data_IF_120383445951
#
_entry.id   IF_120383445951
#
_cell.length_a   1.000
_cell.length_b   1.000
_cell.length_c   1.000
_cell.angle_alpha   90.00
_cell.angle_beta   90.00
_cell.angle_gamma   90.00
#
_symmetry.space_group_name_H-M   'P 1'
#
loop_
_entity.id
_entity.type
_entity.pdbx_description
1 polymer ?
#
# COMPACT_ATOMS: atom_id res chain seq x y z
N UNK A 1 13.53 -30.03 2.10
CA UNK A 1 11.98 -29.80 1.92
C UNK A 1 11.62 -28.35 2.23
N UNK A 2 11.90 -28.28 0.83
CA UNK A 2 11.54 -26.37 0.19
C UNK A 2 9.59 -26.83 1.14
N UNK A 3 9.72 -25.33 1.71
CA UNK A 3 8.04 -24.89 1.86
C UNK A 3 7.76 -24.06 0.74
N UNK A 4 7.26 -24.73 -0.22
CA UNK A 4 6.54 -24.08 -0.81
C UNK A 4 5.32 -23.01 -0.24
N UNK A 5 5.48 -21.86 -0.24
CA UNK A 5 4.50 -21.29 0.41
C UNK A 5 3.18 -21.37 -0.99
N UNK A 6 2.54 -22.14 -0.66
CA UNK A 6 1.26 -21.57 -1.24
C UNK A 6 0.36 -20.56 -0.57
N UNK A 7 0.63 -19.64 -1.91
CA UNK A 7 -0.51 -18.27 -1.93
C UNK A 7 -1.81 -18.85 -1.68
N UNK A 8 -2.42 -19.18 -1.09
CA UNK A 8 -3.89 -19.16 -1.65
C UNK A 8 -4.33 -18.31 -2.37
N UNK A 9 -4.56 -19.12 -3.67
CA UNK A 9 -5.19 -17.92 -4.87
C UNK A 9 -6.03 -17.10 -4.64
N UNK A 10 -5.99 -15.52 -4.08
CA UNK A 10 -7.09 -14.81 -4.47
C UNK A 10 -7.63 -14.66 -5.37
N UNK A 11 -9.19 -14.76 -5.33
CA UNK A 11 -10.36 -14.52 -5.93
C UNK A 11 -10.32 -13.11 -5.91
N UNK A 12 -10.22 -12.85 -6.85
CA UNK A 12 -10.64 -11.16 -7.89
C UNK A 12 -11.75 -11.26 -8.44
N UNK A 13 -12.83 -10.20 -8.27
CA UNK A 13 -12.21 -8.91 -7.51
C UNK A 13 -12.66 -8.80 -6.09
N UNK A 14 -11.40 -8.68 -5.33
CA UNK A 14 -10.93 -9.06 -3.82
C UNK A 14 -10.66 -7.26 -3.04
N UNK A 15 -11.71 -6.98 -2.18
CA UNK A 15 -11.14 -6.13 -1.26
C UNK A 15 -9.48 -6.27 -0.13
N UNK A 16 -9.19 -5.79 -0.38
CA UNK A 16 -7.76 -6.07 0.61
C UNK A 16 -7.07 -4.41 0.76
N UNK A 17 -6.56 -4.71 2.31
CA UNK A 17 -6.36 -3.91 2.70
C UNK A 17 -4.48 -4.23 3.53
N UNK A 18 -3.84 -2.97 2.82
CA UNK A 18 -2.22 -3.00 3.62
C UNK A 18 -2.10 -1.79 3.80
N UNK A 19 -0.51 -1.93 5.05
CA UNK A 19 0.12 -0.90 5.86
C UNK A 19 1.25 -0.62 5.09
N UNK A 20 1.50 0.68 4.52
CA UNK A 20 2.76 1.08 4.32
C UNK A 20 3.27 2.23 5.15
N UNK A 21 4.47 1.60 5.56
CA UNK A 21 5.14 3.06 6.66
C UNK A 21 6.10 3.82 5.84
N UNK A 22 6.43 5.03 6.08
CA UNK A 22 7.16 6.06 5.66
C UNK A 22 7.81 6.88 6.84
N UNK A 23 9.33 7.06 6.63
CA UNK A 23 9.62 8.36 7.39
C UNK A 23 8.37 9.33 7.06
N UNK A 24 8.28 10.52 7.96
CA UNK A 24 7.36 11.23 8.43
C UNK A 24 7.81 12.96 7.42
N UNK A 25 7.00 12.89 6.44
CA UNK A 25 7.79 13.92 5.44
C UNK A 25 6.63 14.40 5.35
N UNK A 26 6.57 15.98 4.36
CA UNK A 26 5.68 16.63 3.94
C UNK A 26 5.12 15.63 2.47
N UNK A 27 4.17 15.54 2.02
CA UNK A 27 3.69 15.39 0.74
C UNK A 27 3.59 13.75 1.14
N UNK A 28 3.80 13.32 1.52
CA UNK A 28 3.92 11.59 1.53
C UNK A 28 2.36 11.38 1.17
N UNK A 29 1.35 11.62 2.05
CA UNK A 29 0.05 11.58 1.69
C UNK A 29 -0.67 11.53 0.65
N UNK A 30 -0.63 12.74 -0.25
CA UNK A 30 -1.00 13.70 -1.80
C UNK A 30 -0.31 12.67 -3.05
N UNK A 31 1.50 12.02 -2.24
CA UNK A 31 1.83 11.41 -3.46
C UNK A 31 1.19 9.82 -3.36
N UNK A 32 0.70 9.74 -2.48
CA UNK A 32 -0.10 7.73 -2.40
C UNK A 32 -1.59 8.39 -2.76
N UNK A 33 -2.29 9.12 -2.47
CA UNK A 33 -3.55 9.93 -3.35
C UNK A 33 -3.54 10.28 -4.84
N UNK A 34 -2.41 10.07 -5.17
CA UNK A 34 -1.92 10.69 -6.88
C UNK A 34 -1.54 9.15 -7.35
N UNK A 35 -1.27 8.51 -6.63
CA UNK A 35 -0.92 6.90 -7.31
C UNK A 35 -2.07 6.18 -7.52
N UNK A 36 -3.08 6.52 -6.02
CA UNK A 36 -4.45 5.60 -6.11
C UNK A 36 -5.53 6.30 -7.21
N UNK A 37 -5.35 7.80 -7.16
CA UNK A 37 -5.92 8.57 -8.78
C UNK A 37 -5.62 7.83 -10.07
N UNK A 38 -4.48 7.94 -10.31
CA UNK A 38 -3.84 7.27 -11.90
C UNK A 38 -4.23 5.87 -12.04
N UNK A 39 -4.40 4.97 -10.61
CA UNK A 39 -4.37 3.50 -11.04
C UNK A 39 -6.04 3.32 -11.29
N UNK A 40 -6.40 4.36 -11.23
CA UNK A 40 -8.21 4.18 -11.25
C UNK A 40 -8.98 3.29 -10.37
N UNK A 41 -7.96 3.23 -8.99
CA UNK A 41 -8.19 2.47 -7.61
C UNK A 41 -9.11 3.12 -6.81
N UNK A 42 -10.22 2.69 -6.67
CA UNK A 42 -10.91 3.17 -5.39
C UNK A 42 -10.87 2.86 -4.34
N UNK A 43 -10.08 3.83 -3.25
CA UNK A 43 -10.12 3.17 -1.81
C UNK A 43 -10.14 4.36 -0.65
N UNK A 44 -9.82 3.88 0.28
CA UNK A 44 -9.48 4.50 1.51
C UNK A 44 -8.06 4.28 2.13
N UNK A 45 -7.84 5.96 2.79
CA UNK A 45 -6.45 5.67 3.07
C UNK A 45 -6.44 7.14 4.93
N UNK A 46 -6.02 5.47 5.87
CA UNK A 46 -6.45 6.17 7.08
C UNK A 46 -4.68 6.40 7.25
N UNK A 47 -3.79 7.68 7.77
CA UNK A 47 -2.49 8.18 8.25
C UNK A 47 -2.86 7.81 9.44
N UNK A 48 -1.52 7.55 10.24
CA UNK A 48 -1.35 7.34 11.78
C UNK A 48 0.23 7.47 12.14
N UNK A 49 0.67 8.85 12.86
CA UNK A 49 1.37 9.18 13.29
C UNK A 49 2.08 8.07 14.16
N UNK A 50 3.44 8.04 13.77
CA UNK A 50 4.29 7.36 15.17
C UNK A 50 4.61 8.37 16.28
N UNK A 51 4.78 7.53 17.69
CA UNK A 51 4.39 8.81 18.97
C UNK A 51 5.45 9.90 18.99
N UNK A 52 6.77 9.45 18.19
CA UNK A 52 7.25 10.41 17.93
C UNK A 52 7.56 11.15 17.07
N UNK A 53 6.88 11.30 15.75
CA UNK A 53 6.47 11.90 14.68
C UNK A 53 7.46 11.28 13.43
N UNK A 54 8.49 10.98 13.85
CA UNK A 54 9.40 9.71 13.07
C UNK A 54 9.17 9.49 11.62
N UNK A 55 7.87 8.40 12.45
CA UNK A 55 7.34 7.14 10.87
C UNK A 55 5.82 7.71 11.26
N UNK A 56 5.25 8.01 9.75
CA UNK A 56 4.12 7.53 9.29
C UNK A 56 3.57 6.65 8.82
N UNK A 57 2.07 5.81 9.33
CA UNK A 57 1.89 5.09 8.72
C UNK A 57 0.61 5.26 7.38
N UNK A 58 0.68 4.39 6.60
CA UNK A 58 -0.94 4.96 6.31
C UNK A 58 -0.97 3.15 5.75
N UNK A 59 -2.87 3.20 6.03
CA UNK A 59 -3.58 1.76 6.05
C UNK A 59 -4.34 2.13 4.84
N UNK A 60 -3.99 1.53 3.85
CA UNK A 60 -4.87 1.44 2.23
C UNK A 60 -5.99 0.64 2.15
N UNK A 61 -6.72 0.79 1.87
CA UNK A 61 -7.85 -0.42 1.75
C UNK A 61 -8.84 0.09 0.30
N UNK A 62 -8.67 -1.33 -0.47
CA UNK A 62 -9.21 -1.08 -2.24
C UNK A 62 -9.61 -2.09 -2.76
N UNK A 63 -10.38 -2.04 -3.35
CA UNK A 63 -10.99 -3.03 -4.32
C UNK A 63 -10.03 -3.29 -5.70
N UNK A 64 -9.25 -4.85 -5.54
CA UNK A 64 -8.48 -4.95 -6.80
C UNK A 64 -9.42 -5.93 -7.62
N UNK A 65 -8.98 -5.74 -8.74
CA UNK A 65 -9.25 -6.53 -10.26
C UNK A 65 -8.48 -7.95 -10.24
N UNK A 66 -7.28 -7.42 -10.05
CA UNK A 66 -6.42 -8.62 -10.65
C UNK A 66 -5.33 -8.24 -9.85
N UNK A 67 -4.22 -9.53 -9.64
CA UNK A 67 -2.86 -9.66 -8.67
C UNK A 67 -2.15 -8.83 -9.39
N UNK A 68 -2.06 -8.32 -10.82
CA UNK A 68 -1.36 -7.48 -11.10
C UNK A 68 -1.49 -5.81 -10.39
N UNK A 69 -2.90 -5.48 -10.58
CA UNK A 69 -3.19 -4.27 -10.02
C UNK A 69 -2.36 -3.89 -8.44
N UNK A 70 -3.02 -4.90 -7.36
CA UNK A 70 -2.64 -4.96 -6.35
C UNK A 70 -0.84 -5.05 -6.39
N UNK A 71 -0.03 -5.49 -7.12
CA UNK A 71 1.69 -5.93 -7.36
C UNK A 71 1.86 -4.50 -7.61
N UNK A 72 1.24 -3.67 -8.73
CA UNK A 72 2.20 -2.86 -9.22
C UNK A 72 1.30 -1.01 -8.26
N UNK A 73 0.31 -1.60 -7.98
CA UNK A 73 0.08 -0.07 -6.62
C UNK A 73 1.20 -0.42 -5.69
N UNK A 74 1.85 -1.16 -4.86
CA UNK A 74 2.13 -2.05 -4.27
C UNK A 74 3.83 -1.25 -4.92
N UNK A 75 4.13 -1.78 -5.58
CA UNK A 75 5.09 -1.49 -6.33
C UNK A 75 5.86 0.29 -6.34
N UNK A 76 4.67 1.02 -7.11
CA UNK A 76 4.77 2.22 -6.97
C UNK A 76 4.50 2.74 -5.80
N UNK A 77 3.87 2.46 -4.54
CA UNK A 77 3.84 3.53 -3.30
C UNK A 77 5.27 2.72 -2.60
N UNK A 78 5.77 1.55 -3.02
CA UNK A 78 7.43 1.58 -2.20
C UNK A 78 8.21 2.03 -3.24
N UNK A 79 8.39 3.09 -3.90
CA UNK A 79 9.30 3.71 -4.99
C UNK A 79 9.11 5.06 -4.15
N UNK A 80 8.17 5.24 -3.54
CA UNK A 80 8.34 6.78 -2.57
C UNK A 80 9.31 6.63 -1.64
N UNK A 81 10.15 7.93 -1.89
CA UNK A 81 11.11 8.34 -1.04
C UNK A 81 10.45 8.81 0.30
N UNK A 82 11.53 7.77 1.50
CA UNK A 82 11.18 7.72 2.44
C UNK A 82 10.57 6.67 2.65
N UNK A 83 10.10 5.29 2.03
CA UNK A 83 9.12 4.22 2.17
C UNK A 83 10.49 3.25 3.25
N UNK A 84 9.97 2.77 4.12
CA UNK A 84 10.45 2.05 4.84
C UNK A 84 10.12 0.20 4.74
N UNK A 85 8.66 0.23 4.93
CA UNK A 85 8.11 -1.29 4.71
C UNK A 85 6.95 -1.16 4.11
N UNK A 86 5.99 -2.24 3.82
CA UNK A 86 4.82 -2.93 3.08
C UNK A 86 4.29 -4.33 3.95
N UNK A 87 3.46 -4.10 4.58
CA UNK A 87 2.51 -5.62 5.40
C UNK A 87 1.14 -5.70 4.82
#
# INVERSE_FOLDING_TARGET
MTRENEISGIEYPAEMSFKSIFRNRFHTLESIKSILSESDIGGNIESRESRNGKFISFTITACFSSEEELQSLCGKISSLEGFMTLF
#
